data_IF_704747084561
#
_entry.id   IF_704747084561
#
_cell.length_a   1.000
_cell.length_b   1.000
_cell.length_c   1.000
_cell.angle_alpha   90.00
_cell.angle_beta   90.00
_cell.angle_gamma   90.00
#
_symmetry.space_group_name_H-M   'P 1'
#
loop_
_entity.id
_entity.type
_entity.pdbx_description
1 polymer ?
#
# COMPACT_ATOMS: atom_id res chain seq x y z
N UNK A 1 5.39 16.43 -2.13
CA UNK A 1 6.08 14.76 -1.52
C UNK A 1 6.34 14.37 -3.43
N UNK A 2 7.36 14.46 -3.62
CA UNK A 2 8.15 13.85 -4.91
C UNK A 2 7.51 12.24 -5.18
N UNK A 3 7.37 11.74 -6.50
CA UNK A 3 6.49 10.56 -6.88
C UNK A 3 8.34 9.94 -6.58
N UNK A 4 9.06 9.82 -6.77
CA UNK A 4 10.45 9.24 -6.24
C UNK A 4 9.89 8.87 -5.02
N UNK A 5 9.94 9.59 -4.25
CA UNK A 5 10.01 9.17 -2.71
C UNK A 5 9.02 8.37 -1.98
N UNK A 6 7.65 8.34 -2.88
CA UNK A 6 6.80 7.86 -2.75
C UNK A 6 7.23 5.89 -3.05
N UNK A 7 7.59 6.07 -4.38
CA UNK A 7 8.12 4.79 -4.77
C UNK A 7 9.10 4.15 -3.81
N UNK A 8 9.97 4.58 -3.64
CA UNK A 8 10.95 4.26 -3.03
C UNK A 8 10.47 3.60 -1.33
N UNK A 9 9.38 4.33 -1.20
CA UNK A 9 8.71 4.37 0.61
C UNK A 9 8.49 2.71 0.90
N UNK A 10 8.80 2.67 1.69
CA UNK A 10 8.46 0.61 1.83
C UNK A 10 6.70 0.88 2.97
N UNK A 11 6.12 1.70 3.26
CA UNK A 11 4.73 1.91 3.79
C UNK A 11 3.67 1.52 2.34
N UNK A 12 2.93 1.08 3.02
CA UNK A 12 0.97 0.92 1.90
C UNK A 12 0.77 1.65 1.85
N UNK A 13 0.68 2.40 1.01
CA UNK A 13 -0.38 3.52 0.85
C UNK A 13 -1.42 2.91 0.27
N UNK A 14 -3.11 3.12 0.97
CA UNK A 14 -4.70 3.27 0.20
C UNK A 14 -5.13 4.45 0.36
N UNK A 15 -5.70 4.68 -1.31
CA UNK A 15 -6.22 5.84 -1.65
C UNK A 15 -7.51 5.90 -1.91
N UNK A 16 -8.67 6.15 -0.74
CA UNK A 16 -9.89 6.44 -1.40
C UNK A 16 -10.54 7.80 -1.94
N UNK A 17 -11.78 7.46 -2.65
CA UNK A 17 -12.30 8.37 -3.15
C UNK A 17 -12.70 9.58 -2.24
N UNK A 18 -12.90 8.93 -1.09
CA UNK A 18 -13.22 10.18 0.06
C UNK A 18 -13.29 9.49 2.05
N UNK A 19 -14.18 9.64 2.13
CA UNK A 19 -13.93 8.75 4.10
C UNK A 19 -13.93 7.27 4.01
N UNK A 20 -12.82 6.62 3.88
CA UNK A 20 -12.80 5.18 4.18
C UNK A 20 -13.86 4.25 4.63
N UNK A 21 -14.28 4.90 6.17
CA UNK A 21 -15.34 4.55 6.95
C UNK A 21 -16.87 4.64 7.03
N UNK A 22 -16.69 5.23 5.69
CA UNK A 22 -18.44 6.20 5.65
C UNK A 22 -19.16 5.49 4.85
N UNK A 23 -18.90 4.29 4.12
CA UNK A 23 -19.14 3.19 3.71
C UNK A 23 -19.05 1.95 3.89
N UNK A 24 -19.67 0.41 3.71
CA UNK A 24 -19.59 -1.02 4.18
C UNK A 24 -18.53 -0.79 3.02
N UNK A 25 -18.37 -0.82 1.80
CA UNK A 25 -17.41 -1.44 1.10
C UNK A 25 -16.30 -1.04 0.98
N UNK A 26 -15.79 0.01 1.77
CA UNK A 26 -14.41 0.87 1.24
C UNK A 26 -13.78 0.83 3.15
N UNK A 27 -15.06 0.50 4.15
CA UNK A 27 -14.50 -0.02 5.77
C UNK A 27 -13.81 -1.65 5.32
N UNK A 28 -14.76 -2.62 4.45
CA UNK A 28 -14.02 -3.37 4.22
C UNK A 28 -12.67 -3.66 3.52
N UNK A 29 -12.57 -2.72 3.02
CA UNK A 29 -11.65 -3.06 1.88
C UNK A 29 -10.22 -2.02 2.92
N UNK A 30 -10.52 -1.51 3.54
CA UNK A 30 -9.42 -0.98 4.67
C UNK A 30 -9.05 -1.62 5.63
N UNK A 31 -9.78 -2.61 6.14
CA UNK A 31 -9.54 -3.73 6.92
C UNK A 31 -8.70 -4.69 6.23
N UNK A 32 -9.06 -5.21 4.81
CA UNK A 32 -8.31 -5.76 4.13
C UNK A 32 -6.72 -5.49 4.01
N UNK A 33 -6.70 -3.99 3.72
CA UNK A 33 -5.72 -3.46 3.78
C UNK A 33 -4.54 -3.73 5.07
N UNK A 34 -5.00 -3.63 6.27
CA UNK A 34 -4.83 -3.49 7.49
C UNK A 34 -4.05 -4.61 7.66
N UNK A 35 -5.20 -5.83 7.76
CA UNK A 35 -4.43 -7.05 8.04
C UNK A 35 -3.05 -7.57 7.12
N UNK A 36 -3.51 -6.86 5.40
CA UNK A 36 -2.01 -7.35 4.88
C UNK A 36 -0.84 -6.84 5.21
N UNK A 37 -0.91 -5.19 5.44
CA UNK A 37 0.07 -4.28 6.00
C UNK A 37 0.86 -5.12 7.29
N UNK A 38 -0.04 -5.86 8.25
CA UNK A 38 0.40 -6.34 9.40
C UNK A 38 0.78 -7.49 8.92
N UNK A 39 0.56 -7.88 7.75
CA UNK A 39 1.14 -9.58 7.86
C UNK A 39 2.52 -9.14 7.27
N UNK A 40 3.05 -8.08 6.62
CA UNK A 40 4.08 -7.75 5.69
C UNK A 40 4.95 -7.41 6.70
N UNK A 41 4.34 -6.95 7.61
CA UNK A 41 5.27 -5.48 8.74
C UNK A 41 5.86 -4.48 7.97
N UNK A 42 4.46 -4.06 6.98
CA UNK A 42 4.73 -2.60 6.73
C UNK A 42 3.62 -2.11 7.63
N UNK A 43 3.75 -0.59 7.06
CA UNK A 43 3.24 0.65 8.10
C UNK A 43 2.07 1.28 7.10
N UNK A 44 0.81 1.25 7.32
CA UNK A 44 -0.33 1.73 6.53
C UNK A 44 -0.45 2.89 6.24
N UNK A 45 -0.51 3.72 5.38
CA UNK A 45 -0.95 5.18 5.03
C UNK A 45 -1.90 5.23 4.58
N UNK A 46 -3.27 5.92 5.31
CA UNK A 46 -4.84 5.87 4.51
C UNK A 46 -4.63 7.54 4.21
N UNK A 47 -4.41 8.02 2.56
CA UNK A 47 -4.34 8.73 1.71
C UNK A 47 -5.65 9.58 1.49
N UNK A 48 -5.51 10.57 2.19
CA UNK A 48 -6.57 11.40 1.55
C UNK A 48 -6.72 12.11 -0.02
N UNK A 49 -7.82 11.95 -0.14
CA UNK A 49 -8.22 12.13 -2.04
C UNK A 49 -7.56 13.58 -2.45
N UNK A 50 -7.53 14.52 -1.93
CA UNK A 50 -7.19 15.72 -1.98
C UNK A 50 -5.68 16.25 -1.71
N UNK A 51 -4.73 15.24 -1.46
CA UNK A 51 -3.50 15.44 -0.71
C UNK A 51 -2.08 15.76 -1.97
N UNK A 52 -1.29 15.88 -2.28
CA UNK A 52 0.29 16.13 -2.59
C UNK A 52 -0.03 14.02 -3.33
N UNK A 53 -0.21 13.48 -2.13
CA UNK A 53 0.45 12.19 -2.41
C UNK A 53 -0.34 11.24 -2.92
N UNK A 54 -1.76 12.08 -3.05
CA UNK A 54 -3.14 11.07 -3.69
C UNK A 54 -2.74 11.50 -4.85
N UNK A 55 -2.25 12.73 -5.20
CA UNK A 55 -2.18 13.04 -6.84
C UNK A 55 -0.51 12.23 -7.03
N UNK A 56 0.21 12.06 -6.52
CA UNK A 56 1.31 11.52 -7.03
C UNK A 56 0.62 9.52 -7.12
N UNK A 57 -0.03 9.41 -6.47
CA UNK A 57 -0.43 8.13 -6.84
C UNK A 57 -0.86 8.05 -7.78
N UNK A 58 -2.08 9.23 -8.29
CA UNK A 58 -3.16 8.95 -9.17
C UNK A 58 -1.80 9.12 -10.73
N UNK A 59 -0.82 9.59 -10.30
CA UNK A 59 0.16 9.83 -11.41
C UNK A 59 0.88 8.33 -11.64
N UNK A 60 1.29 8.02 -11.18
CA UNK A 60 2.06 6.67 -10.68
C UNK A 60 0.92 5.26 -11.46
N UNK A 61 -0.69 5.67 -11.11
CA UNK A 61 -1.47 4.40 -11.49
C UNK A 61 -1.54 5.03 -12.75
N UNK A 62 -1.49 5.89 -13.48
CA UNK A 62 -1.63 6.73 -15.26
C UNK A 62 -0.13 5.99 -15.95
N UNK A 63 0.69 6.08 -15.33
CA UNK A 63 2.09 5.53 -15.68
C UNK A 63 2.38 4.00 -15.98
N UNK A 64 1.26 3.60 -15.08
CA UNK A 64 1.46 1.95 -14.91
C UNK A 64 0.67 1.49 -15.46
N UNK A 65 -0.67 2.24 -16.47
CA UNK A 65 -1.25 1.79 -17.23
C UNK A 65 -2.76 1.39 -16.78
N UNK A 66 -2.68 1.37 -15.16
CA UNK A 66 -4.18 1.14 -14.45
C UNK A 66 -5.18 1.80 -14.59
N UNK A 67 -4.90 3.92 -14.94
CA UNK A 67 -5.84 4.56 -15.09
C UNK A 67 -6.21 4.65 -12.91
N UNK A 68 -7.00 5.65 -13.38
CA UNK A 68 -7.47 6.06 -11.66
C UNK A 68 -8.55 5.64 -11.57
N UNK A 69 -8.41 4.56 -10.35
CA UNK A 69 -9.50 3.78 -9.56
C UNK A 69 -9.65 4.05 -8.56
N UNK A 70 -11.28 4.03 -7.99
CA UNK A 70 -11.06 4.19 -5.89
C UNK A 70 -11.82 2.74 -5.66
N UNK A 71 -11.23 2.36 -4.35
CA UNK A 71 -10.13 2.87 -4.10
C UNK A 71 -8.95 1.82 -4.39
N UNK A 72 -7.99 2.19 -4.72
CA UNK A 72 -6.62 1.73 -4.95
C UNK A 72 -5.36 1.87 -4.03
N UNK A 73 -4.46 0.56 -3.89
CA UNK A 73 -3.26 0.22 -3.05
C UNK A 73 -1.75 0.77 -3.75
N UNK A 74 -1.32 1.46 -3.27
CA UNK A 74 0.27 1.77 -3.82
C UNK A 74 1.31 1.23 -2.77
N UNK A 75 1.76 0.13 -3.30
CA UNK A 75 2.78 -1.08 -2.37
C UNK A 75 4.29 -1.90 -3.47
N UNK A 76 5.41 -1.09 -2.48
CA UNK A 76 6.46 -1.26 -3.52
C UNK A 76 6.52 -0.91 -4.66
N UNK A 77 6.02 0.69 -5.11
CA UNK A 77 5.83 1.09 -6.45
C UNK A 77 4.79 0.36 -7.45
N UNK A 78 4.54 -0.43 -6.96
CA UNK A 78 3.37 -1.19 -7.82
C UNK A 78 1.61 -0.71 -6.99
N UNK A 79 0.66 -0.34 -8.01
CA UNK A 79 -0.25 -0.41 -8.07
C UNK A 79 -1.57 -1.96 -7.51
N UNK A 80 -2.14 -1.91 -6.64
CA UNK A 80 -3.29 -2.98 -6.86
C UNK A 80 -4.54 -2.72 -7.08
N UNK A 81 -5.30 -3.01 -7.07
CA UNK A 81 -6.73 -2.49 -7.18
C UNK A 81 -7.89 -3.43 -5.85
N UNK A 82 -7.19 -4.51 -5.74
CA UNK A 82 -7.67 -5.43 -4.12
C UNK A 82 -6.62 -5.43 -3.36
N UNK A 83 -6.69 -5.24 -1.66
CA UNK A 83 -5.59 -6.30 -0.78
C UNK A 83 -5.28 -7.72 -1.35
N UNK A 84 -6.57 -8.60 -1.88
CA UNK A 84 -6.00 -10.05 -2.31
C UNK A 84 -5.72 -10.40 -3.76
N UNK A 85 -4.89 -9.19 -4.28
CA UNK A 85 -4.47 -9.37 -5.41
C UNK A 85 -2.43 -9.29 -5.22
N UNK A 86 -2.27 -8.97 -3.62
CA UNK A 86 -1.07 -8.68 -3.02
C UNK A 86 -0.40 -9.75 -3.24
N UNK A 87 0.61 -10.47 -3.67
CA UNK A 87 1.26 -11.34 -3.03
C UNK A 87 1.99 -11.03 -1.37
N UNK A 88 1.92 -11.75 -0.31
CA UNK A 88 2.13 -11.68 0.30
C UNK A 88 4.03 -11.54 0.66
N UNK A 89 4.29 -13.13 -0.07
CA UNK A 89 5.83 -13.45 -0.06
C UNK A 89 6.51 -12.40 -0.79
N UNK A 90 6.10 -11.82 -1.64
CA UNK A 90 7.33 -10.96 -2.35
C UNK A 90 6.83 -9.85 -1.95
N UNK A 91 6.41 -9.19 -0.50
CA UNK A 91 6.02 -8.08 -0.13
C UNK A 91 6.85 -7.90 1.55
N UNK A 92 7.01 -8.90 2.27
CA UNK A 92 7.74 -9.51 3.30
C UNK A 92 8.51 -8.20 3.73
N UNK A 93 8.61 -7.39 4.51
CA UNK A 93 9.91 -6.53 5.22
C UNK A 93 11.49 -7.57 5.51
N UNK A 94 12.22 -6.94 4.92
CA UNK A 94 13.35 -7.79 4.74
C UNK A 94 13.74 -7.51 6.12
N UNK A 95 14.00 -6.56 7.22
CA UNK A 95 14.11 -7.02 8.64
C UNK A 95 13.16 -7.62 9.24
N UNK A 96 12.61 -8.75 8.83
CA UNK A 96 12.25 -9.67 9.45
C UNK A 96 12.85 -10.67 9.44
N UNK A 97 13.54 -11.13 8.09
CA UNK A 97 14.20 -12.31 7.83
C UNK A 97 15.98 -11.99 8.66
N UNK A 98 15.85 -10.98 8.67
CA UNK A 98 17.04 -10.69 9.69
C UNK A 98 17.39 -11.60 10.88
N UNK A 99 16.94 -11.54 10.43
CA UNK A 99 16.62 -11.75 11.27
C UNK A 99 17.06 -12.80 11.87
N UNK A 100 17.03 -12.30 11.70
CA UNK A 100 17.00 -13.59 11.97
C UNK A 100 17.79 -13.83 11.41
N UNK A 101 17.63 -13.90 11.77
CA UNK A 101 18.45 -14.29 11.32
C UNK A 101 18.54 -14.91 12.14
N UNK A 102 19.20 -14.57 12.12
CA UNK A 102 19.88 -14.71 12.26
C UNK A 102 19.71 -15.46 12.94
N UNK A 103 19.71 -15.33 12.42
CA UNK A 103 20.21 -16.13 13.27
C UNK A 103 20.61 -16.48 13.35
N UNK A 104 20.52 -16.49 13.22
CA UNK A 104 21.16 -17.27 13.54
C UNK A 104 20.98 -18.10 14.08
N UNK A 105 21.13 -17.84 14.07
CA UNK A 105 21.29 -18.51 13.79
C UNK A 105 21.80 -18.71 14.17
N UNK A 106 21.97 -18.47 14.42
CA UNK A 106 22.57 -19.10 14.46
C UNK A 106 22.61 -19.28 14.63
#
# INVERSE_FOLDING_TARGET
MKTTAILESRDMFALFDGCPTCNRQDAGYLVGCRAYAQQMGRRLRVVPSGSPTARAIRAIAKSQGVGVRYPMILLDGLIYLTPKDISLADHVADDETEEKDDTNED
#
